data_IF_377353872180
#
_entry.id   IF_377353872180
#
_cell.length_a   1.000
_cell.length_b   1.000
_cell.length_c   1.000
_cell.angle_alpha   90.00
_cell.angle_beta   90.00
_cell.angle_gamma   90.00
#
_symmetry.space_group_name_H-M   'P 1'
#
loop_
_entity.id
_entity.type
_entity.pdbx_description
1 polymer ?
#
# COMPACT_ATOMS: atom_id res chain seq x y z
N UNK A 1 8.58 -28.02 1.97
CA UNK A 1 8.89 -27.28 2.31
C UNK A 1 9.13 -27.66 3.98
N UNK A 2 10.09 -27.35 4.88
CA UNK A 2 10.44 -27.74 6.31
C UNK A 2 9.18 -27.21 7.25
N UNK A 3 8.87 -28.08 8.13
CA UNK A 3 8.10 -28.14 9.18
C UNK A 3 8.03 -26.83 10.28
N UNK A 4 9.28 -26.43 10.11
CA UNK A 4 9.75 -25.20 10.67
C UNK A 4 8.94 -23.86 10.07
N UNK A 5 9.57 -24.17 8.71
CA UNK A 5 9.24 -23.06 7.97
C UNK A 5 7.87 -22.45 7.76
N UNK A 6 7.01 -23.91 8.00
CA UNK A 6 5.51 -23.47 7.98
C UNK A 6 4.59 -23.05 9.55
N UNK A 7 5.69 -23.32 9.97
CA UNK A 7 5.38 -22.71 11.90
C UNK A 7 5.74 -21.09 11.60
N UNK A 8 6.33 -21.02 11.02
CA UNK A 8 6.53 -19.74 11.10
C UNK A 8 5.78 -18.46 10.49
N UNK A 9 5.57 -19.34 9.21
CA UNK A 9 4.55 -18.58 8.26
C UNK A 9 3.22 -18.66 9.25
N UNK A 10 2.37 -19.36 9.57
CA UNK A 10 1.51 -19.69 10.96
C UNK A 10 0.91 -18.55 11.75
N UNK A 11 2.65 -18.21 12.37
CA UNK A 11 2.91 -17.27 13.39
C UNK A 11 2.32 -15.86 13.09
N UNK A 12 2.96 -15.64 12.05
CA UNK A 12 2.97 -14.38 10.72
C UNK A 12 1.45 -13.86 10.40
N UNK A 13 0.89 -15.36 9.57
CA UNK A 13 -0.34 -15.32 9.52
C UNK A 13 -1.17 -14.96 10.74
N UNK A 14 -1.21 -15.68 11.61
CA UNK A 14 -2.19 -14.93 12.89
C UNK A 14 -1.68 -13.44 12.89
N UNK A 15 -0.43 -12.70 12.58
CA UNK A 15 -0.58 -11.53 13.39
C UNK A 15 -0.96 -10.62 12.33
N UNK A 16 -1.29 -11.12 10.95
CA UNK A 16 -1.98 -10.22 10.07
C UNK A 16 -3.51 -10.02 9.96
N UNK A 17 -3.89 -11.45 10.22
CA UNK A 17 -5.33 -11.60 10.52
C UNK A 17 -5.43 -11.15 11.62
N UNK A 18 -4.84 -10.79 12.90
CA UNK A 18 -5.35 -9.76 13.95
C UNK A 18 -5.22 -8.12 13.67
N UNK A 19 -4.17 -7.71 12.61
CA UNK A 19 -4.32 -6.61 11.99
C UNK A 19 -5.36 -6.35 11.25
N UNK A 20 -5.85 -6.93 10.50
CA UNK A 20 -6.80 -6.97 9.81
C UNK A 20 -8.08 -6.58 10.36
N UNK A 21 -8.60 -7.51 11.28
CA UNK A 21 -9.45 -7.42 11.94
C UNK A 21 -9.73 -6.30 12.59
N UNK A 22 -8.73 -5.53 13.18
CA UNK A 22 -8.97 -4.31 13.71
C UNK A 22 -9.37 -4.11 15.29
N UNK A 23 -9.24 -5.57 15.76
CA UNK A 23 -10.33 -5.53 16.72
C UNK A 23 -9.49 -6.82 17.71
N UNK A 24 -10.07 -6.93 19.06
CA UNK A 24 -9.36 -8.59 19.85
C UNK A 24 -10.66 -9.73 18.92
N UNK A 25 -9.70 -10.84 18.74
CA UNK A 25 -10.07 -12.17 18.80
C UNK A 25 -10.01 -13.22 19.20
N UNK A 26 -11.13 -14.06 19.66
CA UNK A 26 -10.93 -15.46 20.21
C UNK A 26 -10.31 -16.41 19.52
N UNK A 27 -9.21 -17.51 20.12
CA UNK A 27 -8.86 -18.48 19.59
C UNK A 27 -9.53 -19.24 18.49
N UNK A 28 -10.68 -19.39 18.84
CA UNK A 28 -11.10 -20.48 17.89
C UNK A 28 -11.45 -19.26 16.54
N UNK A 29 -11.62 -17.65 16.28
CA UNK A 29 -11.77 -17.41 15.27
C UNK A 29 -10.57 -17.11 14.54
N UNK A 30 -9.49 -17.13 15.19
CA UNK A 30 -7.94 -16.76 14.53
C UNK A 30 -7.94 -18.42 14.25
N UNK A 31 -8.01 -19.11 14.49
CA UNK A 31 -7.76 -20.73 14.04
C UNK A 31 -8.45 -20.79 13.16
N UNK A 32 -9.93 -20.52 12.58
CA UNK A 32 -11.03 -20.24 11.51
C UNK A 32 -10.24 -19.58 10.67
N UNK A 33 -9.79 -18.51 10.47
CA UNK A 33 -9.27 -17.31 9.76
C UNK A 33 -8.08 -17.99 8.88
N UNK A 34 -6.96 -18.57 9.77
CA UNK A 34 -5.52 -19.05 9.49
C UNK A 34 -5.52 -20.11 9.10
N UNK A 35 -6.72 -20.94 8.63
CA UNK A 35 -7.02 -22.07 8.85
C UNK A 35 -5.78 -23.36 9.44
N UNK A 36 -6.21 -23.48 10.71
CA UNK A 36 -5.25 -24.21 11.06
C UNK A 36 -6.07 -24.63 12.61
N UNK A 37 -5.84 -26.34 13.08
CA UNK A 37 -6.50 -26.52 14.72
C UNK A 37 -6.53 -25.45 15.81
N UNK A 38 -6.77 -25.42 16.42
CA UNK A 38 -7.34 -24.23 17.74
C UNK A 38 -5.89 -24.30 18.55
N UNK A 39 -5.73 -25.90 18.80
CA UNK A 39 -4.52 -26.83 19.63
C UNK A 39 -3.08 -26.37 18.97
N UNK A 40 -3.16 -25.80 17.57
CA UNK A 40 -2.06 -25.19 17.17
C UNK A 40 -1.84 -24.09 17.52
N UNK A 41 -3.13 -23.41 16.99
CA UNK A 41 -3.47 -21.63 17.16
C UNK A 41 -2.97 -21.76 18.70
N UNK A 42 -3.25 -21.93 19.69
CA UNK A 42 -2.81 -21.73 21.11
C UNK A 42 -1.38 -21.85 21.49
N UNK A 43 -0.81 -23.23 20.57
CA UNK A 43 0.35 -23.22 20.72
C UNK A 43 1.47 -22.01 20.35
N UNK A 44 1.18 -21.54 19.06
CA UNK A 44 1.66 -20.12 18.62
C UNK A 44 1.43 -19.16 19.15
N UNK A 45 -0.04 -18.64 19.97
CA UNK A 45 -0.29 -17.45 20.31
C UNK A 45 0.59 -17.63 21.64
N UNK A 46 0.84 -18.81 22.07
CA UNK A 46 1.66 -18.43 23.64
C UNK A 46 2.76 -18.00 23.41
N UNK A 47 3.61 -17.90 22.02
CA UNK A 47 5.03 -17.81 21.84
C UNK A 47 4.74 -16.53 21.05
N UNK A 48 3.58 -16.25 21.10
CA UNK A 48 3.85 -14.70 20.29
C UNK A 48 3.09 -13.98 21.39
N UNK A 49 2.35 -14.05 22.55
CA UNK A 49 2.50 -13.48 23.41
C UNK A 49 3.61 -13.61 24.50
N UNK A 50 4.43 -14.22 24.93
CA UNK A 50 6.01 -14.42 25.17
C UNK A 50 7.00 -13.62 24.59
N UNK A 51 6.89 -13.16 23.20
CA UNK A 51 7.73 -12.36 22.59
C UNK A 51 6.94 -10.98 22.81
N UNK A 52 5.72 -10.47 23.31
CA UNK A 52 4.95 -9.55 23.11
C UNK A 52 4.48 -8.47 21.98
N UNK A 53 4.69 -9.50 20.96
CA UNK A 53 3.90 -8.84 19.83
C UNK A 53 2.51 -9.10 19.68
N UNK A 54 1.66 -10.22 20.77
CA UNK A 54 0.45 -10.36 21.09
C UNK A 54 0.12 -10.41 22.38
N UNK A 55 -0.84 -9.57 22.88
CA UNK A 55 -1.37 -9.97 24.28
C UNK A 55 -3.04 -10.46 24.15
N UNK A 56 -2.96 -11.13 25.40
CA UNK A 56 -4.60 -11.64 25.97
C UNK A 56 -5.00 -10.53 26.19
N UNK A 57 -6.19 -10.10 25.88
CA UNK A 57 -7.30 -9.14 26.62
C UNK A 57 -8.19 -10.04 27.83
N UNK A 58 -9.14 -9.35 28.00
CA UNK A 58 -10.25 -9.91 29.08
C UNK A 58 -11.03 -10.37 28.12
N UNK A 59 -11.65 -11.84 28.63
CA UNK A 59 -12.55 -12.41 28.74
C UNK A 59 -11.78 -14.00 27.36
N UNK A 60 -10.27 -14.06 27.72
CA UNK A 60 -9.26 -14.58 26.56
C UNK A 60 -9.55 -14.40 25.34
N UNK A 61 -9.76 -13.08 24.99
CA UNK A 61 -9.36 -11.79 23.73
C UNK A 61 -7.98 -11.91 23.38
N UNK A 62 -7.59 -11.78 22.24
CA UNK A 62 -6.21 -11.79 21.78
C UNK A 62 -6.09 -10.15 20.95
N UNK A 63 -4.89 -9.57 21.06
CA UNK A 63 -5.17 -8.47 20.48
C UNK A 63 -3.65 -8.33 19.86
N UNK A 64 -3.01 -7.60 19.39
CA UNK A 64 -1.45 -7.17 18.90
C UNK A 64 -1.13 -6.44 20.20
N UNK A 65 -0.23 -7.16 20.53
CA UNK A 65 0.91 -6.46 21.45
C UNK A 65 1.52 -4.62 21.22
N UNK A 66 2.05 -4.37 22.31
CA UNK A 66 2.74 -3.38 22.19
C UNK A 66 4.21 -3.00 21.52
N UNK A 67 4.60 -4.33 21.67
CA UNK A 67 5.70 -4.63 20.64
C UNK A 67 5.66 -4.57 19.01
N UNK A 68 4.57 -4.54 18.60
CA UNK A 68 4.40 -4.42 17.43
C UNK A 68 4.05 -2.74 17.14
N UNK A 69 4.14 -1.67 17.80
CA UNK A 69 4.43 0.21 17.96
C UNK A 69 5.58 -0.15 18.28
N UNK A 70 6.58 -0.73 18.68
CA UNK A 70 7.93 -1.01 18.83
C UNK A 70 8.59 -1.26 17.79
N UNK A 71 8.00 -1.98 16.88
CA UNK A 71 8.77 -2.10 15.32
C UNK A 71 8.00 -1.53 14.31
N UNK A 72 7.23 -1.05 14.55
CA UNK A 72 6.26 0.18 13.35
C UNK A 72 7.14 1.43 13.37
N UNK A 73 7.46 1.71 15.14
CA UNK A 73 8.39 3.20 15.16
C UNK A 73 9.98 3.02 14.37
N UNK A 74 10.34 1.82 14.89
CA UNK A 74 12.13 1.59 14.23
C UNK A 74 11.66 1.11 12.35
N UNK A 75 11.11 0.53 11.89
CA UNK A 75 10.63 0.72 10.83
C UNK A 75 10.67 2.62 10.09
N UNK A 76 9.86 3.03 10.61
CA UNK A 76 9.22 4.34 10.63
C UNK A 76 10.72 5.10 10.90
N UNK A 77 11.80 4.66 11.40
CA UNK A 77 12.92 5.70 11.11
C UNK A 77 13.84 4.98 10.32
N UNK A 78 13.45 3.97 9.62
CA UNK A 78 14.26 3.43 8.45
C UNK A 78 13.76 3.61 6.86
N UNK A 79 12.85 3.94 7.04
CA UNK A 79 12.13 4.17 5.77
C UNK A 79 12.20 5.53 6.17
N UNK A 80 12.62 6.35 4.53
CA UNK A 80 13.05 7.93 4.67
C UNK A 80 12.02 9.17 5.45
N UNK A 81 11.91 9.05 6.54
CA UNK A 81 11.51 10.06 7.12
C UNK A 81 10.79 11.22 6.55
N UNK A 82 12.16 11.59 5.92
CA UNK A 82 11.85 12.79 4.66
C UNK A 82 11.21 12.65 3.37
N UNK A 83 10.74 11.55 3.14
CA UNK A 83 9.60 11.57 1.99
C UNK A 83 8.08 11.92 2.66
N UNK A 84 7.82 11.37 3.70
CA UNK A 84 7.05 11.48 4.14
C UNK A 84 6.22 13.41 4.84
N UNK A 85 7.88 13.64 5.30
CA UNK A 85 7.62 15.15 5.46
C UNK A 85 7.48 16.33 4.38
N UNK A 86 8.09 15.90 3.41
CA UNK A 86 8.13 16.49 2.14
C UNK A 86 6.98 16.66 1.41
N UNK A 87 6.45 15.23 1.22
CA UNK A 87 5.07 15.07 0.80
C UNK A 87 3.90 15.62 0.99
N UNK A 88 3.67 15.30 2.61
CA UNK A 88 2.59 15.53 3.69
C UNK A 88 1.72 16.54 3.08
N UNK A 89 2.82 18.49 3.18
CA UNK A 89 2.11 19.48 2.82
C UNK A 89 1.89 19.73 1.06
N UNK A 90 2.49 19.11 0.32
CA UNK A 90 2.39 18.84 -1.03
C UNK A 90 0.91 17.96 -1.12
N UNK A 91 0.73 16.94 -0.37
CA UNK A 91 -0.31 15.63 -0.68
C UNK A 91 -2.11 17.04 -0.50
N UNK A 92 -1.62 17.96 1.15
CA UNK A 92 -2.86 18.53 1.48
C UNK A 92 -3.18 19.42 0.43
N UNK A 93 -2.27 20.24 -0.05
CA UNK A 93 -2.25 21.56 -1.19
C UNK A 93 -3.08 20.56 -2.92
N UNK A 94 -2.74 19.19 -3.07
CA UNK A 94 -3.03 18.13 -4.06
C UNK A 94 -4.36 17.78 -3.77
N UNK A 95 -5.09 17.60 -2.54
CA UNK A 95 -6.55 17.25 -2.15
C UNK A 95 -6.76 18.55 -2.31
N UNK A 96 -6.68 19.54 -2.08
CA UNK A 96 -7.64 20.92 -1.52
C UNK A 96 -7.67 21.30 -3.56
N UNK A 97 -7.07 21.20 -4.14
CA UNK A 97 -6.87 21.28 -5.55
C UNK A 97 -7.93 20.50 -6.43
N UNK A 98 -7.80 19.35 -5.59
CA UNK A 98 -8.81 18.34 -6.63
C UNK A 98 -9.99 18.36 -6.19
N UNK A 99 -9.95 18.45 -4.79
CA UNK A 99 -11.08 18.07 -4.22
C UNK A 99 -11.38 16.61 -4.24
N UNK A 100 -10.35 15.81 -4.29
CA UNK A 100 -10.35 14.15 -3.84
C UNK A 100 -9.10 13.49 -3.16
N UNK A 101 -9.36 12.62 -2.83
CA UNK A 101 -8.27 11.81 -1.59
C UNK A 101 -6.92 11.44 -2.45
N UNK A 102 -6.07 12.32 -1.42
CA UNK A 102 -4.37 11.92 -2.15
C UNK A 102 -3.85 10.70 -1.14
N UNK A 103 -3.21 9.99 -1.66
CA UNK A 103 -2.56 8.85 -1.57
C UNK A 103 -1.01 8.61 -1.62
N UNK A 104 -0.02 8.51 -0.71
CA UNK A 104 1.28 8.15 -0.37
C UNK A 104 1.76 6.67 -0.69
N UNK A 105 2.31 6.02 -1.63
CA UNK A 105 2.64 4.50 -1.60
C UNK A 105 3.60 4.30 -1.71
N UNK A 106 4.53 2.99 -1.23
CA UNK A 106 5.49 2.82 -1.37
C UNK A 106 5.98 1.16 -1.83
N UNK A 107 6.52 0.96 -2.44
CA UNK A 107 7.23 -0.95 -2.39
C UNK A 107 7.57 -1.75 -1.64
N UNK A 108 6.80 -2.54 -1.35
CA UNK A 108 7.31 -3.14 -0.41
C UNK A 108 7.55 -4.96 -1.22
N UNK A 109 8.32 -5.24 -1.36
CA UNK A 109 8.74 -7.01 -2.26
C UNK A 109 7.45 -6.68 -3.34
N UNK A 110 6.43 -7.57 -3.57
CA UNK A 110 5.33 -7.17 -4.88
C UNK A 110 4.41 -6.68 -4.70
N UNK A 111 4.34 -5.58 -3.92
CA UNK A 111 3.22 -5.35 -3.09
C UNK A 111 3.20 -4.04 -2.83
N UNK A 112 2.41 -2.76 -2.37
CA UNK A 112 2.78 -1.64 -2.14
C UNK A 112 1.98 -1.18 -0.85
N UNK A 113 2.54 -0.43 -0.05
CA UNK A 113 1.79 -0.04 1.10
C UNK A 113 1.14 1.55 1.09
N UNK A 114 0.36 1.97 1.60
CA UNK A 114 0.30 3.26 1.78
C UNK A 114 0.77 3.62 2.92
N UNK A 115 1.43 4.63 2.87
CA UNK A 115 2.53 5.29 4.46
C UNK A 115 1.19 6.84 4.75
N UNK A 116 1.35 6.93 3.71
CA UNK A 116 0.31 8.48 4.07
C UNK A 116 -0.84 8.46 3.39
N UNK A 117 -2.05 8.97 3.99
CA UNK A 117 -3.25 9.47 2.84
C UNK A 117 -3.64 11.11 3.52
N UNK A 118 -4.08 11.52 2.62
CA UNK A 118 -4.58 12.70 2.78
C UNK A 118 -6.56 12.86 2.00
N UNK A 119 -7.56 12.27 2.91
CA UNK A 119 -8.62 12.19 3.08
C UNK A 119 -9.19 13.92 2.28
N UNK A 120 -10.46 13.61 1.10
CA UNK A 120 -10.59 14.58 0.67
C UNK A 120 -12.24 14.79 1.76
N UNK A 121 -12.43 16.20 1.90
CA UNK A 121 -13.32 17.19 2.69
C UNK A 121 -14.60 16.76 2.09
N UNK A 122 -15.12 16.23 1.35
CA UNK A 122 -16.19 15.98 0.74
C UNK A 122 -16.69 14.73 1.61
N UNK A 123 -18.39 14.89 1.52
CA UNK A 123 -19.06 13.67 2.60
C UNK A 123 -19.17 12.03 1.33
N UNK A 124 -19.04 12.11 0.16
CA UNK A 124 -18.73 11.08 -0.48
C UNK A 124 -17.53 11.25 -1.07
N UNK A 125 -16.54 10.29 -0.20
CA UNK A 125 -15.17 10.15 -0.86
C UNK A 125 -14.49 8.71 -0.82
N UNK A 126 -13.45 8.64 -1.34
CA UNK A 126 -12.92 7.29 -1.31
C UNK A 126 -12.05 7.53 -0.13
N UNK A 127 -11.44 6.54 1.26
CA UNK A 127 -11.10 6.61 1.72
C UNK A 127 -9.90 5.46 2.54
N UNK A 128 -8.51 5.92 2.30
CA UNK A 128 -7.71 4.72 2.51
C UNK A 128 -7.15 4.89 3.44
N UNK A 129 -6.53 3.82 4.51
CA UNK A 129 -5.78 4.10 5.95
C UNK A 129 -4.59 3.57 5.44
N UNK A 130 -3.72 4.00 6.25
CA UNK A 130 -2.29 3.77 6.20
C UNK A 130 -2.04 2.34 6.40
N UNK A 131 -1.29 1.82 6.06
CA UNK A 131 -0.74 0.60 6.39
C UNK A 131 -1.47 -0.53 5.29
N UNK A 132 -2.55 -0.20 4.28
CA UNK A 132 -3.35 -0.33 3.67
C UNK A 132 -2.35 -1.14 2.67
N UNK A 133 -2.23 -2.39 2.40
CA UNK A 133 -1.45 -2.87 1.38
C UNK A 133 -2.34 -2.97 -0.57
N UNK A 134 -1.52 -3.31 -1.39
CA UNK A 134 -1.99 -3.95 -2.75
C UNK A 134 -0.96 -4.76 -3.45
N UNK A 135 -1.68 -5.72 -4.57
CA UNK A 135 -0.83 -6.02 -5.34
C UNK A 135 -0.10 -5.17 -6.29
N UNK A 136 1.19 -5.10 -6.29
CA UNK A 136 1.96 -4.29 -7.54
C UNK A 136 2.02 -4.05 -8.40
N UNK A 137 0.67 -4.80 -9.33
CA UNK A 137 0.19 -4.85 -10.50
C UNK A 137 -1.43 -4.35 -10.53
N UNK A 138 -1.63 -3.95 -9.68
CA UNK A 138 -2.91 -3.01 -9.05
C UNK A 138 -3.20 -1.91 -8.66
N UNK A 139 -4.01 -0.79 -9.48
CA UNK A 139 -4.46 0.60 -9.48
C UNK A 139 -3.36 1.37 -9.58
N UNK A 140 -3.67 2.50 -9.88
CA UNK A 140 -2.65 3.41 -10.40
C UNK A 140 -1.41 3.74 -9.26
N UNK A 141 -1.54 3.44 -8.20
CA UNK A 141 0.02 3.76 -7.38
C UNK A 141 1.33 2.60 -7.47
N UNK A 142 0.21 1.20 -7.25
CA UNK A 142 1.36 0.09 -8.21
C UNK A 142 1.62 0.46 -9.28
N UNK A 143 0.94 0.59 -11.04
CA UNK A 143 1.45 0.33 -11.83
C UNK A 143 2.21 1.72 -11.97
N UNK A 144 2.46 2.23 -11.60
CA UNK A 144 2.96 3.54 -11.08
C UNK A 144 4.14 3.67 -10.68
N UNK A 145 4.21 2.92 -10.02
CA UNK A 145 5.82 2.18 -9.44
C UNK A 145 6.45 1.60 -10.14
N UNK A 146 5.57 0.30 -10.29
CA UNK A 146 6.09 -1.11 -11.32
C UNK A 146 6.59 -0.72 -12.65
N UNK A 147 6.33 0.25 -13.15
CA UNK A 147 6.07 0.76 -14.68
C UNK A 147 7.77 1.36 -14.62
N UNK A 148 8.39 1.45 -13.70
CA UNK A 148 9.80 2.15 -13.41
C UNK A 148 10.51 1.41 -12.56
N UNK A 149 10.33 0.08 -12.38
CA UNK A 149 11.27 -1.48 -11.00
C UNK A 149 11.95 -2.24 -12.26
N UNK A 150 12.53 -2.65 -11.60
CA UNK A 150 13.62 -3.32 -12.16
C UNK A 150 13.11 -4.55 -13.17
N UNK A 151 13.77 -4.98 -14.15
CA UNK A 151 13.02 -6.33 -15.04
C UNK A 151 13.20 -7.48 -14.09
N UNK A 152 13.74 -7.91 -12.88
CA UNK A 152 13.71 -8.76 -11.95
C UNK A 152 12.37 -8.85 -11.27
N UNK A 153 11.51 -7.46 -10.68
CA UNK A 153 10.19 -7.63 -10.09
C UNK A 153 9.56 -7.56 -11.11
N UNK A 154 9.58 -7.14 -11.96
CA UNK A 154 8.84 -7.28 -13.10
C UNK A 154 8.52 -8.32 -13.50
N UNK A 155 9.29 -9.26 -13.85
CA UNK A 155 9.87 -10.86 -13.75
C UNK A 155 8.80 -11.49 -12.77
N UNK A 156 8.89 -11.61 -11.62
CA UNK A 156 8.50 -11.88 -10.39
C UNK A 156 7.11 -11.61 -10.50
N UNK A 157 6.57 -10.02 -10.37
CA UNK A 157 5.18 -10.00 -10.90
C UNK A 157 4.28 -10.03 -11.76
N UNK A 158 5.31 -10.82 -12.64
CA UNK A 158 4.60 -11.68 -14.15
C UNK A 158 4.03 -13.11 -13.60
N UNK A 159 4.94 -13.57 -12.88
CA UNK A 159 4.80 -15.14 -12.22
C UNK A 159 3.69 -15.22 -11.40
N UNK A 160 2.93 -14.18 -10.75
CA UNK A 160 1.66 -14.32 -10.22
C UNK A 160 0.51 -14.24 -10.54
N UNK A 161 0.76 -13.86 -11.95
CA UNK A 161 -0.68 -13.05 -12.66
C UNK A 161 -0.67 -14.49 -13.67
N UNK A 162 -2.04 -15.12 -13.29
CA UNK A 162 -2.10 -16.29 -14.13
C UNK A 162 -2.18 -16.53 -15.93
N UNK A 163 -3.15 -14.89 -15.78
CA UNK A 163 -4.03 -15.17 -16.98
C UNK A 163 -2.74 -14.45 -17.91
N UNK A 164 -2.47 -15.11 -19.29
CA UNK A 164 -1.74 -14.75 -20.10
C UNK A 164 -2.26 -13.22 -20.51
N UNK A 165 -3.44 -12.84 -20.78
CA UNK A 165 -3.51 -11.48 -21.80
C UNK A 165 -3.44 -10.70 -20.64
N UNK A 166 -4.12 -10.66 -19.16
CA UNK A 166 -3.37 -9.86 -18.32
C UNK A 166 -2.12 -9.75 -18.31
N UNK A 167 -1.56 -10.54 -18.76
CA UNK A 167 -0.01 -10.10 -18.51
C UNK A 167 0.70 -9.29 -19.37
N UNK A 168 0.34 -9.45 -21.46
CA UNK A 168 0.07 -8.61 -22.06
C UNK A 168 -0.08 -7.41 -21.72
N UNK A 169 -1.61 -6.91 -21.20
CA UNK A 169 -2.13 -5.98 -21.07
C UNK A 169 -1.25 -5.01 -20.67
N UNK A 170 -0.87 -5.75 -18.99
CA UNK A 170 -0.31 -5.07 -18.17
C UNK A 170 1.00 -4.52 -19.04
N UNK A 171 1.95 -5.53 -19.42
CA UNK A 171 2.69 -4.75 -19.93
C UNK A 171 2.92 -3.80 -21.44
N UNK A 172 1.74 -3.38 -21.70
CA UNK A 172 1.59 -2.05 -22.92
C UNK A 172 1.33 -1.52 -21.89
N UNK A 173 0.18 -1.84 -20.98
CA UNK A 173 0.09 -0.52 -20.11
C UNK A 173 1.46 0.22 -19.28
N UNK A 174 2.45 -0.49 -18.90
CA UNK A 174 3.73 -0.31 -18.43
C UNK A 174 4.10 0.42 -19.04
N UNK A 175 4.43 0.29 -20.27
CA UNK A 175 5.25 1.06 -21.48
C UNK A 175 4.06 2.13 -22.10
N UNK A 176 3.35 2.38 -21.83
CA UNK A 176 2.66 3.71 -21.68
C UNK A 176 2.88 4.56 -20.78
N UNK A 177 2.63 4.20 -19.45
CA UNK A 177 3.15 4.86 -18.21
C UNK A 177 4.70 5.66 -18.18
N UNK A 178 5.41 4.27 -18.33
CA UNK A 178 6.98 4.95 -18.80
C UNK A 178 7.34 6.27 -19.43
N UNK A 179 5.85 6.55 -21.11
CA UNK A 179 6.05 7.29 -21.52
C UNK A 179 5.40 8.67 -21.52
N UNK A 180 3.96 8.44 -20.73
CA UNK A 180 3.23 9.72 -20.11
C UNK A 180 3.73 10.37 -18.59
N UNK A 181 4.15 9.12 -18.06
CA UNK A 181 4.95 9.64 -16.32
C UNK A 181 3.70 9.67 -15.70
N UNK A 182 2.48 9.16 -15.95
CA UNK A 182 1.27 8.63 -15.42
C UNK A 182 1.09 7.61 -15.47
N UNK A 183 -0.05 7.07 -14.28
CA UNK A 183 -1.07 5.71 -14.26
C UNK A 183 -2.40 6.42 -14.58
N UNK A 184 -3.61 5.81 -14.91
CA UNK A 184 -4.91 5.92 -15.02
C UNK A 184 -5.53 4.90 -14.49
N UNK A 185 -6.36 4.73 -13.85
CA UNK A 185 -7.15 2.97 -13.69
C UNK A 185 -8.51 3.56 -13.53
N UNK A 186 -9.46 2.55 -13.73
CA UNK A 186 -11.11 2.77 -13.02
C UNK A 186 -11.45 1.49 -12.57
N UNK A 187 -11.96 1.30 -11.49
CA UNK A 187 -12.56 0.32 -10.60
C UNK A 187 -11.55 -1.39 -10.58
N UNK A 188 -10.39 -0.46 -10.45
CA UNK A 188 -9.17 -2.09 -10.09
C UNK A 188 -9.38 -1.95 -8.95
N UNK A 189 -9.25 -1.09 -8.24
CA UNK A 189 -8.99 -1.47 -6.78
C UNK A 189 -10.16 -1.47 -5.93
N UNK A 190 -11.19 -0.56 -6.44
CA UNK A 190 -12.59 -0.57 -5.89
C UNK A 190 -13.58 -0.36 -6.94
N UNK A 191 -14.73 -0.53 -6.73
CA UNK A 191 -15.94 -0.61 -7.75
C UNK A 191 -16.42 1.01 -8.13
N UNK A 192 -16.73 1.55 -8.99
CA UNK A 192 -16.37 2.74 -8.89
C UNK A 192 -16.06 4.13 -8.59
N UNK A 193 -14.27 3.50 -8.61
CA UNK A 193 -13.49 4.44 -8.26
C UNK A 193 -12.39 4.55 -9.38
N UNK A 194 -12.04 5.99 -9.36
CA UNK A 194 -10.89 5.85 -10.43
C UNK A 194 -9.47 6.25 -9.57
N UNK A 195 -8.15 6.45 -10.22
CA UNK A 195 -7.00 6.38 -9.56
C UNK A 195 -6.38 7.31 -10.71
N UNK A 196 -5.31 8.26 -10.26
CA UNK A 196 -4.35 8.76 -11.15
C UNK A 196 -3.41 8.64 -10.46
N UNK A 197 -1.89 8.01 -10.32
CA UNK A 197 -1.13 7.90 -10.15
C UNK A 197 0.28 8.51 -10.59
N UNK A 198 1.34 9.22 -10.23
CA UNK A 198 2.81 9.28 -10.57
C UNK A 198 3.72 8.81 -10.12
N UNK A 199 4.51 8.33 -10.77
CA UNK A 199 6.16 7.89 -9.78
C UNK A 199 6.82 9.01 -9.06
N UNK A 200 7.60 8.68 -7.74
CA UNK A 200 8.13 9.90 -7.45
C UNK A 200 9.94 8.78 -6.70
N UNK A 201 11.08 9.60 -7.50
CA UNK A 201 11.95 9.31 -7.64
C UNK A 201 13.47 9.81 -6.54
N UNK A 202 14.08 9.51 -6.76
CA UNK A 202 15.35 9.27 -5.53
C UNK A 202 16.86 10.44 -6.39
N UNK A 203 17.35 11.02 -5.90
CA UNK A 203 18.39 11.12 -6.54
C UNK A 203 18.97 10.62 -7.89
N UNK A 204 18.97 9.07 -7.91
CA UNK A 204 19.89 8.19 -8.81
C UNK A 204 18.63 7.65 -10.13
N UNK A 205 17.65 8.40 -10.07
CA UNK A 205 16.23 8.48 -11.03
C UNK A 205 15.72 6.93 -10.52
N UNK A 206 16.16 6.16 -9.21
CA UNK A 206 15.19 5.10 -9.23
C UNK A 206 13.56 5.69 -8.19
N UNK A 207 12.97 4.81 -8.66
CA UNK A 207 11.40 4.93 -7.93
C UNK A 207 11.35 4.43 -6.50
N UNK A 208 11.28 5.02 -5.98
CA UNK A 208 10.98 5.15 -4.38
C UNK A 208 9.43 5.02 -3.75
N UNK A 209 8.30 5.79 -4.76
CA UNK A 209 7.07 5.69 -4.01
C UNK A 209 6.23 6.05 -5.57
N UNK A 210 5.21 6.83 -5.04
CA UNK A 210 3.87 7.23 -6.13
C UNK A 210 3.29 7.62 -5.24
N UNK A 211 2.56 8.74 -5.70
CA UNK A 211 1.57 9.89 -5.55
C UNK A 211 0.49 9.55 -6.35
N UNK A 212 -0.60 9.36 -5.49
CA UNK A 212 -2.00 8.94 -6.25
C UNK A 212 -3.29 10.17 -5.66
N UNK A 213 -3.98 10.51 -6.93
CA UNK A 213 -5.62 11.04 -6.59
C UNK A 213 -6.48 9.74 -6.83
N UNK A 214 -7.57 9.60 -5.59
CA UNK A 214 -8.33 8.86 -6.03
C UNK A 214 -9.66 9.55 -5.41
N UNK A 215 -11.31 8.68 -6.42
CA UNK A 215 -12.13 9.37 -6.55
C UNK A 215 -13.61 8.39 -7.02
N UNK A 216 -14.44 8.64 -6.80
CA UNK A 216 -15.29 8.23 -7.70
C UNK A 216 -15.56 8.89 -8.61
N UNK A 217 -15.77 7.70 -9.60
CA UNK A 217 -15.50 7.45 -11.44
C UNK A 217 -16.61 8.85 -11.84
N UNK A 218 -18.13 9.12 -11.56
CA UNK A 218 -19.02 9.89 -11.56
C UNK A 218 -18.35 11.47 -11.56
N UNK A 219 -17.12 11.50 -10.70
CA UNK A 219 -16.86 13.20 -10.88
C UNK A 219 -15.36 13.22 -11.90
N UNK A 220 -15.18 12.30 -12.73
CA UNK A 220 -14.01 12.07 -13.70
C UNK A 220 -14.68 13.01 -14.71
N UNK A 221 -14.70 14.15 -15.02
CA UNK A 221 -15.20 14.65 -15.80
C UNK A 221 -13.92 15.08 -17.20
N UNK A 222 -14.15 15.02 -18.43
CA UNK A 222 -13.16 15.48 -19.29
C UNK A 222 -12.41 16.71 -19.13
N UNK A 223 -13.18 17.66 -18.72
CA UNK A 223 -11.90 19.09 -18.72
C UNK A 223 -11.80 18.97 -17.00
N UNK A 224 -12.28 17.83 -16.23
CA UNK A 224 -11.67 17.70 -15.02
C UNK A 224 -10.23 16.83 -15.03
N UNK A 225 -10.11 15.61 -16.22
CA UNK A 225 -8.71 14.49 -16.42
C UNK A 225 -7.69 15.58 -16.34
N UNK A 226 -7.34 16.51 -17.18
CA UNK A 226 -6.27 17.27 -17.91
C UNK A 226 -5.31 17.85 -16.37
N UNK A 227 -6.67 18.62 -15.55
CA UNK A 227 -6.12 19.20 -14.59
C UNK A 227 -5.84 18.04 -13.58
N UNK A 228 -6.47 17.26 -13.19
CA UNK A 228 -6.33 16.51 -12.44
C UNK A 228 -4.35 15.54 -12.50
N UNK A 229 -4.75 15.16 -13.87
CA UNK A 229 -3.62 14.57 -14.27
C UNK A 229 -2.42 15.60 -13.74
N UNK A 230 -2.61 16.80 -14.43
CA UNK A 230 -1.02 18.06 -14.63
C UNK A 230 -0.74 17.98 -13.08
N UNK A 231 -1.94 18.23 -11.90
CA UNK A 231 -2.07 18.68 -10.65
C UNK A 231 -0.99 17.19 -9.88
N UNK A 232 -1.02 16.25 -10.27
CA UNK A 232 -0.60 14.67 -9.61
C UNK A 232 1.04 14.67 -10.29
N UNK A 233 1.14 15.03 -11.44
CA UNK A 233 2.56 14.49 -12.04
C UNK A 233 3.54 15.64 -11.52
N UNK A 234 3.06 17.20 -11.26
CA UNK A 234 3.46 18.11 -10.96
C UNK A 234 3.87 18.07 -9.27
N UNK A 235 2.76 17.87 -8.60
CA UNK A 235 3.08 17.12 -7.26
C UNK A 235 3.80 16.37 -6.87
N UNK A 236 3.97 15.12 -7.71
CA UNK A 236 4.81 13.97 -7.60
C UNK A 236 6.28 14.84 -8.62
N UNK A 237 6.79 15.16 -9.21
CA UNK A 237 8.07 15.98 -9.31
C UNK A 237 8.57 17.02 -8.71
N UNK A 238 8.00 17.61 -8.06
CA UNK A 238 7.67 18.73 -6.14
C UNK A 238 8.54 18.00 -5.63
N UNK A 239 7.73 16.48 -5.08
CA UNK A 239 8.34 15.85 -3.84
C UNK A 239 9.87 15.03 -4.60
N UNK A 240 9.93 15.13 -5.66
CA UNK A 240 11.07 14.22 -6.19
C UNK A 240 12.15 14.94 -6.06
N UNK A 241 12.00 16.22 -6.62
CA UNK A 241 12.92 17.41 -6.67
C UNK A 241 13.51 18.03 -4.83
N UNK A 242 12.49 18.08 -3.77
CA UNK A 242 13.14 18.42 -2.54
C UNK A 242 13.40 17.21 -2.27
N UNK A 243 13.57 16.15 -2.49
CA UNK A 243 14.28 14.75 -1.58
C UNK A 243 15.57 14.93 -2.36
N UNK A 244 16.15 15.63 -3.88
CA UNK A 244 17.21 15.62 -4.23
C UNK A 244 17.82 17.10 -3.66
N UNK A 245 17.38 17.96 -3.77
CA UNK A 245 17.66 19.40 -3.01
C UNK A 245 18.33 18.92 -1.51
N UNK A 246 17.78 18.39 -0.67
CA UNK A 246 18.15 18.32 1.12
C UNK A 246 19.59 17.09 1.06
N UNK A 247 20.54 16.51 0.19
CA UNK A 247 21.08 15.70 -0.10
C UNK A 247 22.77 17.02 -0.27
#
# INVERSE_FOLDING_TARGET
>A
MSNSTQTLRRGLDILFVLAEAGTTLSVSEIAEKVNIPESTAYRLLQTLEKSGVVERREKGQIGLGMKILYLANSLAKQIDFRLNEIAKPIMKKLTEKTNETTVLTIRSGLEVICIESCASTRLIRFVVENGKILPLHQGASGKAILAFESSQILKEVMKNIENENKRKTLLEELKKIRNDGYCTTFSEVDKDIFGVGAPIFDNNGKVIASLTVAGPIDRWEEQSKTGVIKAVVESANEISKMLIDLI
#
